data_IF_016833050339
#
_entry.id   IF_016833050339
#
_cell.length_a   1.000
_cell.length_b   1.000
_cell.length_c   1.000
_cell.angle_alpha   90.00
_cell.angle_beta   90.00
_cell.angle_gamma   90.00
#
_symmetry.space_group_name_H-M   'P 1'
#
loop_
_entity.id
_entity.type
_entity.pdbx_description
1 polymer ?
#
# COMPACT_ATOMS: atom_id res chain seq x y z
N UNK A 1 -23.85 15.87 -23.33
CA UNK A 1 -23.06 16.90 -23.87
C UNK A 1 -23.25 17.67 -25.00
N UNK A 2 -23.95 16.89 -25.96
CA UNK A 2 -24.61 17.72 -26.98
C UNK A 2 -25.62 18.73 -26.54
N UNK A 3 -26.25 19.24 -25.84
CA UNK A 3 -27.37 19.67 -24.86
C UNK A 3 -26.41 20.91 -24.53
N UNK A 4 -25.63 20.51 -23.63
CA UNK A 4 -24.89 21.73 -23.12
C UNK A 4 -24.20 22.67 -24.24
N UNK A 5 -23.85 21.84 -25.21
CA UNK A 5 -23.25 22.47 -26.56
C UNK A 5 -23.98 23.17 -27.23
N UNK A 6 -25.08 23.24 -27.14
CA UNK A 6 -26.43 23.70 -27.95
C UNK A 6 -27.25 24.84 -26.92
N UNK A 7 -26.73 24.79 -25.38
CA UNK A 7 -27.52 25.61 -24.44
C UNK A 7 -26.03 26.95 -24.22
N UNK A 8 -24.57 26.96 -24.89
CA UNK A 8 -23.90 27.76 -24.30
C UNK A 8 -23.81 28.39 -25.55
N UNK A 9 -24.14 28.00 -27.19
CA UNK A 9 -24.19 28.57 -28.22
C UNK A 9 -25.87 29.54 -28.42
N UNK A 10 -26.50 28.91 -27.53
CA UNK A 10 -27.93 29.46 -27.46
C UNK A 10 -27.93 31.01 -26.73
N UNK A 11 -27.50 30.74 -25.22
CA UNK A 11 -27.57 32.00 -24.36
C UNK A 11 -26.33 32.91 -24.32
N UNK A 12 -25.05 32.25 -24.73
CA UNK A 12 -24.00 33.36 -25.05
C UNK A 12 -23.34 33.20 -26.24
N UNK A 13 -24.42 32.91 -27.72
CA UNK A 13 -23.88 33.24 -29.18
C UNK A 13 -22.10 32.70 -29.09
N UNK A 14 -21.82 31.88 -28.75
CA UNK A 14 -19.88 31.26 -28.93
C UNK A 14 -20.43 30.12 -29.47
N UNK A 15 -19.09 29.57 -29.93
CA UNK A 15 -19.07 28.00 -30.31
C UNK A 15 -18.48 27.71 -28.52
N UNK A 16 -18.85 26.07 -28.48
CA UNK A 16 -18.50 25.37 -27.58
C UNK A 16 -18.23 23.95 -28.03
N UNK A 17 -17.41 23.37 -27.56
CA UNK A 17 -16.51 21.82 -27.97
C UNK A 17 -17.00 20.75 -27.09
N UNK A 18 -17.30 19.63 -27.43
CA UNK A 18 -17.54 18.17 -26.70
C UNK A 18 -16.54 17.68 -26.45
N UNK A 19 -15.73 17.06 -25.93
CA UNK A 19 -14.77 15.77 -25.70
C UNK A 19 -15.20 14.60 -24.75
N UNK A 20 -15.08 13.68 -25.46
CA UNK A 20 -15.81 12.31 -24.81
C UNK A 20 -14.89 11.07 -25.43
N UNK A 21 -14.68 10.33 -24.50
CA UNK A 21 -14.07 9.21 -24.68
C UNK A 21 -14.62 7.28 -23.73
N UNK A 22 -14.25 7.06 -23.96
CA UNK A 22 -14.92 5.37 -24.49
C UNK A 22 -15.00 4.92 -22.79
N UNK A 23 -16.43 4.32 -22.23
CA UNK A 23 -16.92 3.97 -21.09
C UNK A 23 -15.54 3.32 -20.27
N UNK A 24 -15.19 3.68 -19.31
CA UNK A 24 -14.47 2.63 -18.46
C UNK A 24 -15.20 1.43 -17.94
N UNK A 25 -14.85 0.12 -18.39
CA UNK A 25 -15.30 -1.03 -17.96
C UNK A 25 -14.48 -1.83 -17.22
N UNK A 26 -15.15 -3.03 -16.43
CA UNK A 26 -14.27 -4.27 -15.99
C UNK A 26 -13.83 -4.81 -17.21
N UNK A 27 -12.95 -6.01 -17.13
CA UNK A 27 -12.43 -6.75 -18.02
C UNK A 27 -13.65 -8.03 -18.59
N UNK A 28 -14.94 -7.76 -17.89
CA UNK A 28 -16.58 -8.77 -18.55
C UNK A 28 -17.11 -7.49 -19.24
N UNK A 29 -16.63 -6.12 -19.47
CA UNK A 29 -17.84 -5.03 -19.99
C UNK A 29 -18.47 -4.35 -19.10
N UNK A 30 -18.38 -4.79 -17.80
CA UNK A 30 -19.28 -3.97 -16.67
C UNK A 30 -18.55 -2.53 -16.19
N UNK A 31 -19.60 -1.96 -16.03
CA UNK A 31 -19.25 -0.29 -15.79
C UNK A 31 -18.46 -0.28 -14.37
N UNK A 32 -17.24 0.35 -14.30
CA UNK A 32 -16.22 0.66 -13.29
C UNK A 32 -17.20 1.43 -12.64
N UNK A 33 -17.23 1.78 -11.02
CA UNK A 33 -17.51 2.35 -10.26
C UNK A 33 -19.02 2.08 -10.07
N UNK A 34 -19.62 0.97 -10.83
CA UNK A 34 -21.02 0.89 -9.74
C UNK A 34 -21.32 -0.94 -9.32
N UNK A 35 -19.77 -1.34 -9.14
CA UNK A 35 -19.74 -2.79 -8.41
C UNK A 35 -19.83 -2.22 -7.23
N UNK A 36 -20.22 -3.61 -6.24
CA UNK A 36 -19.88 -3.54 -5.14
C UNK A 36 -19.09 -3.44 -4.15
N UNK A 37 -17.97 -3.49 -5.00
CA UNK A 37 -16.67 -3.24 -4.58
C UNK A 37 -16.35 -2.09 -3.69
N UNK A 38 -15.43 -1.97 -2.84
CA UNK A 38 -14.98 -0.98 -1.71
C UNK A 38 -14.67 0.19 -3.26
N UNK A 39 -14.98 1.37 -2.93
CA UNK A 39 -14.85 2.63 -3.61
C UNK A 39 -13.76 3.26 -3.04
N UNK A 40 -12.58 3.47 -4.18
CA UNK A 40 -11.59 4.20 -4.00
C UNK A 40 -12.05 5.86 -4.16
N UNK A 41 -11.48 6.27 -2.91
CA UNK A 41 -11.67 7.90 -2.44
C UNK A 41 -10.26 8.58 -3.14
N UNK A 42 -10.37 9.82 -3.52
CA UNK A 42 -9.15 10.56 -3.79
C UNK A 42 -8.68 11.01 -2.85
N UNK A 43 -9.45 11.02 -1.44
CA UNK A 43 -9.25 11.73 -0.08
C UNK A 43 -8.89 10.88 1.03
N UNK A 44 -7.45 11.64 1.02
CA UNK A 44 -6.41 10.08 2.01
C UNK A 44 -7.10 9.62 2.94
N UNK A 45 -7.97 10.54 3.52
CA UNK A 45 -8.71 10.67 5.03
C UNK A 45 -9.69 9.43 5.05
N UNK A 46 -9.91 9.02 3.21
CA UNK A 46 -11.28 8.24 3.25
C UNK A 46 -10.17 6.53 2.68
N UNK A 47 -9.59 6.78 1.53
CA UNK A 47 -8.70 5.82 1.22
C UNK A 47 -6.98 6.40 1.21
N UNK A 48 -6.55 5.85 2.20
CA UNK A 48 -5.02 5.78 2.51
C UNK A 48 -4.09 5.79 1.01
N UNK A 49 -2.85 6.61 0.74
CA UNK A 49 -2.44 6.34 -0.52
C UNK A 49 -1.54 5.19 -0.52
N UNK A 50 -1.53 4.15 0.76
CA UNK A 50 -1.01 2.81 0.43
C UNK A 50 -2.49 2.24 -0.43
N UNK A 51 -3.15 2.16 0.56
CA UNK A 51 -5.03 1.82 -0.36
C UNK A 51 -5.08 2.22 -1.72
N UNK A 52 -4.67 3.31 -1.98
CA UNK A 52 -4.77 3.60 -3.20
C UNK A 52 -3.94 3.06 -4.27
N UNK A 53 -2.58 2.88 -4.30
CA UNK A 53 -1.80 2.17 -4.37
C UNK A 53 -1.86 1.11 -4.95
N UNK A 54 -2.19 0.11 -3.66
CA UNK A 54 -2.79 -1.01 -3.95
C UNK A 54 -3.76 -1.24 -4.55
N UNK A 55 -4.59 -0.62 -4.75
CA UNK A 55 -5.82 -0.40 -6.25
C UNK A 55 -5.00 -0.86 -7.56
N UNK A 56 -4.37 -0.30 -7.75
CA UNK A 56 -3.74 0.19 -9.10
C UNK A 56 -2.70 -1.04 -9.18
N UNK A 57 -2.22 -1.54 -7.75
CA UNK A 57 -1.36 -2.47 -8.17
C UNK A 57 -1.94 -4.13 -8.62
N UNK A 58 -3.26 -3.96 -8.12
CA UNK A 58 -4.60 -5.12 -8.54
C UNK A 58 -4.91 -5.36 -9.80
N UNK A 59 -4.79 -4.11 -10.57
CA UNK A 59 -5.08 -3.99 -11.95
C UNK A 59 -4.75 -5.71 -12.92
N UNK A 60 -5.80 -5.50 -13.46
CA UNK A 60 -5.82 -6.93 -14.80
C UNK A 60 -4.86 -6.76 -15.53
N UNK A 61 -4.29 -7.52 -16.23
CA UNK A 61 -3.14 -7.72 -17.27
C UNK A 61 -3.66 -7.03 -17.65
N UNK A 62 -4.90 -7.38 -18.73
CA UNK A 62 -5.33 -6.74 -19.73
C UNK A 62 -6.18 -5.13 -19.86
N UNK A 63 -6.10 -4.84 -18.54
CA UNK A 63 -6.69 -3.75 -18.61
C UNK A 63 -5.35 -2.63 -18.21
N UNK A 64 -4.33 -2.79 -17.73
CA UNK A 64 -3.35 -2.61 -17.12
C UNK A 64 -2.54 -1.03 -18.21
N UNK A 65 -2.51 -1.59 -19.97
CA UNK A 65 -2.54 -0.69 -20.34
C UNK A 65 -3.54 0.33 -20.92
N UNK A 66 -4.54 0.27 -20.54
CA UNK A 66 -5.68 1.02 -21.17
C UNK A 66 -5.70 2.35 -19.65
N UNK A 67 -5.20 1.44 -18.82
CA UNK A 67 -5.23 2.60 -17.78
C UNK A 67 -3.99 3.48 -17.49
N UNK A 68 -2.55 2.90 -17.71
CA UNK A 68 -1.59 3.84 -17.59
C UNK A 68 -1.68 4.88 -18.79
N UNK A 69 -2.43 4.71 -20.07
CA UNK A 69 -2.40 5.81 -21.03
C UNK A 69 -4.16 6.98 -20.75
N UNK A 70 -4.46 6.44 -19.37
CA UNK A 70 -5.95 7.33 -19.07
C UNK A 70 -5.64 7.54 -18.13
N UNK A 71 -4.57 7.30 -16.90
CA UNK A 71 -4.99 7.61 -15.43
C UNK A 71 -3.14 8.19 -15.38
N UNK A 72 -2.33 8.31 -16.49
CA UNK A 72 -1.00 8.59 -15.75
C UNK A 72 -1.23 10.06 -16.99
N UNK A 73 0.53 10.25 -16.88
CA UNK A 73 1.20 11.35 -17.72
C UNK A 73 2.16 11.02 -18.77
N UNK A 74 2.34 9.88 -18.69
CA UNK A 74 3.30 9.04 -19.30
C UNK A 74 2.93 8.92 -20.74
N UNK A 75 4.40 9.54 -21.30
CA UNK A 75 4.55 9.44 -22.99
C UNK A 75 3.62 7.66 -23.11
N UNK A 76 3.63 7.85 -24.76
CA UNK A 76 2.66 6.94 -25.10
C UNK A 76 3.63 5.36 -25.24
N UNK A 77 4.80 6.07 -26.05
CA UNK A 77 6.06 5.15 -26.11
C UNK A 77 6.77 4.36 -24.36
N UNK A 78 6.65 5.17 -23.80
CA UNK A 78 6.87 4.39 -22.27
C UNK A 78 5.96 3.66 -21.60
N UNK A 79 4.29 4.32 -22.53
CA UNK A 79 3.46 3.24 -21.89
C UNK A 79 3.36 1.96 -22.57
N UNK A 80 3.96 1.82 -24.09
CA UNK A 80 3.93 0.37 -24.55
C UNK A 80 5.20 -0.43 -24.40
N UNK A 81 6.85 0.27 -23.87
CA UNK A 81 7.64 -0.47 -23.53
C UNK A 81 7.24 -0.84 -22.45
N UNK A 82 6.69 -0.04 -21.04
CA UNK A 82 6.29 -0.87 -19.76
C UNK A 82 5.27 -2.19 -20.05
N UNK A 83 4.94 -2.07 -21.09
CA UNK A 83 3.51 -3.03 -21.72
C UNK A 83 4.36 -4.31 -21.98
N UNK A 84 5.27 -3.75 -22.99
CA UNK A 84 6.18 -5.23 -23.84
C UNK A 84 7.07 -6.05 -23.05
N UNK A 85 7.82 -4.85 -21.77
CA UNK A 85 8.59 -5.62 -20.69
C UNK A 85 7.48 -6.34 -19.52
N UNK A 86 6.33 -6.23 -19.36
CA UNK A 86 5.39 -6.73 -18.46
C UNK A 86 4.47 -7.97 -19.46
N UNK A 87 4.16 -8.25 -20.52
CA UNK A 87 4.12 -9.31 -21.22
C UNK A 87 5.50 -10.46 -21.33
N UNK A 88 6.97 -9.80 -20.99
CA UNK A 88 7.51 -10.97 -21.26
C UNK A 88 7.79 -11.78 -19.63
N UNK A 89 7.06 -10.83 -18.40
CA UNK A 89 7.73 -11.25 -17.15
C UNK A 89 6.11 -11.01 -16.43
N UNK A 90 4.95 -11.60 -17.34
CA UNK A 90 3.82 -11.08 -16.10
C UNK A 90 3.75 -10.94 -14.63
N UNK A 91 4.52 -12.28 -13.74
CA UNK A 91 4.47 -12.20 -12.68
C UNK A 91 5.53 -11.46 -11.96
N UNK A 92 5.85 -10.55 -12.50
CA UNK A 92 6.79 -9.32 -11.84
C UNK A 92 5.88 -8.25 -11.70
N UNK A 93 4.58 -7.89 -12.30
CA UNK A 93 3.74 -6.41 -12.33
C UNK A 93 4.25 -5.36 -12.69
N UNK A 94 5.40 -5.10 -13.30
CA UNK A 94 6.48 -4.10 -13.48
C UNK A 94 5.39 -2.99 -14.01
N UNK A 95 4.27 -3.37 -15.04
CA UNK A 95 3.73 -2.39 -15.62
C UNK A 95 2.21 -1.88 -14.54
N UNK A 96 1.50 -2.69 -13.58
CA UNK A 96 0.66 -2.32 -12.77
C UNK A 96 1.71 -1.45 -11.47
N UNK A 97 2.51 -1.69 -10.91
CA UNK A 97 3.92 -1.18 -10.21
C UNK A 97 4.00 0.43 -10.51
N UNK A 98 4.55 0.39 -12.09
CA UNK A 98 4.55 1.83 -12.73
C UNK A 98 3.31 2.57 -12.57
N UNK A 99 1.95 2.31 -12.96
CA UNK A 99 0.26 2.42 -13.10
C UNK A 99 0.71 2.84 -11.62
N UNK A 100 0.58 2.06 -10.38
CA UNK A 100 0.08 2.48 -9.23
C UNK A 100 0.81 3.47 -8.30
N UNK A 101 2.54 3.71 -9.42
CA UNK A 101 3.50 4.65 -8.56
C UNK A 101 3.10 5.95 -8.91
N UNK A 102 2.57 6.15 -10.55
CA UNK A 102 2.51 6.71 -10.94
C UNK A 102 1.07 8.02 -10.94
N UNK A 103 -0.06 7.02 -10.76
CA UNK A 103 -1.52 7.24 -10.49
C UNK A 103 -1.56 7.98 -8.59
N UNK A 104 -0.55 7.03 -7.91
CA UNK A 104 -0.55 7.83 -6.58
C UNK A 104 0.00 9.14 -6.31
N UNK A 105 1.36 8.82 -7.16
CA UNK A 105 2.08 10.96 -7.21
C UNK A 105 1.23 11.18 -8.25
N UNK A 106 0.07 11.55 -8.85
CA UNK A 106 -0.54 12.35 -9.64
C UNK A 106 -1.26 12.69 -8.64
N UNK A 107 -1.85 12.09 -7.58
CA UNK A 107 -3.30 12.47 -6.77
C UNK A 107 -2.67 12.61 -4.98
N UNK A 108 -1.43 11.94 -4.94
CA UNK A 108 -0.85 12.70 -3.35
C UNK A 108 0.09 12.82 -2.83
N UNK A 109 0.73 12.93 -4.15
CA UNK A 109 2.19 13.49 -4.69
C UNK A 109 3.43 12.35 -3.99
N UNK A 110 4.54 13.02 -4.92
CA UNK A 110 5.84 12.49 -5.40
C UNK A 110 6.02 10.96 -3.94
N UNK A 111 5.93 12.01 -2.18
CA UNK A 111 6.38 11.41 -1.37
C UNK A 111 5.51 10.33 -0.95
N UNK A 112 4.35 10.50 -0.76
CA UNK A 112 3.09 9.50 -0.37
C UNK A 112 3.58 8.29 -1.52
N UNK A 113 3.04 8.70 -2.72
CA UNK A 113 3.82 7.94 -4.12
C UNK A 113 4.58 6.82 -3.26
N UNK A 114 6.17 6.89 -3.12
CA UNK A 114 7.19 6.70 -2.36
C UNK A 114 6.62 5.88 -1.47
N UNK A 115 6.61 6.22 0.01
CA UNK A 115 6.06 5.78 1.11
C UNK A 115 4.93 4.47 0.67
N UNK A 116 4.38 4.70 -0.03
CA UNK A 116 3.29 3.80 -0.36
C UNK A 116 4.04 2.45 -0.98
N UNK A 117 4.67 2.72 -2.11
CA UNK A 117 5.59 1.98 -2.58
C UNK A 117 6.19 0.80 -1.63
N UNK A 118 6.87 1.63 -0.93
CA UNK A 118 8.09 0.61 0.35
C UNK A 118 6.99 0.36 0.89
N UNK A 119 5.94 0.68 1.52
CA UNK A 119 5.11 0.07 2.41
C UNK A 119 4.69 -0.95 2.14
N UNK A 120 4.66 -1.50 0.58
CA UNK A 120 4.03 -2.57 -0.27
C UNK A 120 4.81 -3.78 -0.65
N UNK A 121 6.20 -2.91 -0.44
CA UNK A 121 7.46 -3.52 -0.67
C UNK A 121 7.78 -4.59 0.83
N UNK A 122 7.76 -4.18 2.28
CA UNK A 122 7.72 -4.63 3.09
C UNK A 122 6.48 -5.30 3.77
N UNK A 123 5.26 -5.39 3.43
CA UNK A 123 4.06 -5.95 3.44
C UNK A 123 3.64 -7.15 2.88
N UNK A 124 4.89 -7.31 1.30
CA UNK A 124 4.98 -8.43 0.88
C UNK A 124 6.12 -9.00 0.85
N UNK A 125 6.92 -8.94 2.40
CA UNK A 125 8.21 -9.42 2.56
C UNK A 125 9.47 -9.11 1.91
N UNK A 126 9.45 -8.13 1.42
CA UNK A 126 11.18 -7.26 1.12
C UNK A 126 11.89 -6.86 2.43
N UNK A 127 12.95 -6.65 2.00
CA UNK A 127 14.03 -6.68 3.61
C UNK A 127 13.67 -5.25 3.50
N UNK A 128 13.71 -4.52 4.63
CA UNK A 128 13.62 -3.71 5.23
C UNK A 128 14.73 -2.55 5.65
N UNK A 129 15.97 -3.32 5.03
CA UNK A 129 16.95 -1.97 5.03
C UNK A 129 16.91 -0.72 4.15
N UNK A 130 16.95 -0.15 4.75
CA UNK A 130 16.94 1.47 4.19
C UNK A 130 15.62 2.24 3.93
N UNK A 131 14.39 1.27 4.85
CA UNK A 131 13.14 1.64 4.84
C UNK A 131 13.34 3.20 5.43
N UNK A 132 12.33 3.94 4.90
CA UNK A 132 11.97 5.58 5.33
C UNK A 132 10.78 5.47 6.58
N UNK A 133 10.65 6.49 7.45
CA UNK A 133 10.31 6.86 7.83
C UNK A 133 8.43 6.65 7.84
N UNK A 134 8.53 7.41 6.58
CA UNK A 134 7.15 7.84 5.60
C UNK A 134 6.45 6.45 5.29
N UNK A 135 7.24 5.35 4.75
CA UNK A 135 6.67 3.94 4.80
C UNK A 135 5.93 2.99 5.81
N UNK A 136 7.16 3.36 7.46
CA UNK A 136 6.86 2.90 8.50
C UNK A 136 5.30 3.47 8.97
N UNK A 137 5.18 4.56 8.45
CA UNK A 137 4.18 5.66 9.26
C UNK A 137 2.19 5.07 8.14
N UNK A 138 3.07 4.84 6.96
CA UNK A 138 2.56 3.93 5.97
C UNK A 138 1.74 2.75 6.22
N UNK A 139 2.65 2.06 6.77
CA UNK A 139 2.66 0.67 7.00
C UNK A 139 1.70 0.88 8.34
N UNK A 140 1.78 1.90 9.41
CA UNK A 140 1.10 1.65 10.55
C UNK A 140 -0.05 2.10 10.60
N UNK A 141 -0.66 2.56 9.35
CA UNK A 141 -2.22 2.71 9.05
C UNK A 141 -2.68 1.33 8.55
N UNK A 142 -2.04 0.64 7.86
CA UNK A 142 -2.52 -0.48 7.33
C UNK A 142 -2.33 -2.18 8.30
N UNK A 143 -1.79 -2.07 9.41
CA UNK A 143 -1.54 -3.11 10.38
C UNK A 143 -1.80 -2.61 11.65
N UNK A 144 -1.72 -4.16 12.51
CA UNK A 144 -2.14 -3.52 14.03
C UNK A 144 -0.68 -2.62 14.53
N UNK A 145 -1.33 -1.48 15.37
CA UNK A 145 0.01 -0.69 15.96
C UNK A 145 -0.19 -1.06 17.56
N UNK A 146 1.19 -1.56 18.32
CA UNK A 146 1.27 -1.50 19.74
C UNK A 146 1.92 -0.36 19.91
N UNK A 147 1.80 0.37 20.87
CA UNK A 147 2.18 1.51 22.00
C UNK A 147 3.42 0.70 22.89
N UNK A 148 4.27 0.86 23.08
CA UNK A 148 5.49 0.61 23.96
C UNK A 148 6.23 2.00 24.69
N UNK A 149 6.12 1.76 26.10
CA UNK A 149 6.32 3.10 26.71
C UNK A 149 8.08 3.01 26.60
N UNK A 150 9.09 3.77 26.70
CA UNK A 150 10.42 3.91 26.53
C UNK A 150 11.23 3.28 27.66
N UNK A 151 10.63 3.19 28.69
CA UNK A 151 11.35 2.27 30.08
C UNK A 151 11.17 1.45 30.23
N UNK A 152 10.14 0.61 29.16
CA UNK A 152 9.63 -0.86 29.21
C UNK A 152 10.72 -1.74 28.08
N UNK A 153 11.13 -0.96 27.57
CA UNK A 153 11.68 -1.01 25.91
C UNK A 153 13.12 -0.99 26.40
N UNK A 154 13.85 -0.12 27.27
CA UNK A 154 14.91 -0.34 27.48
C UNK A 154 14.87 -0.94 28.42
N UNK A 155 14.19 -1.72 29.28
CA UNK A 155 14.57 -2.64 30.28
C UNK A 155 14.28 -4.26 29.22
N UNK A 156 13.18 -3.94 28.68
CA UNK A 156 13.83 -5.29 27.16
C UNK A 156 12.60 -6.23 27.18
N UNK A 157 11.40 -6.01 26.76
CA UNK A 157 9.99 -6.48 26.18
C UNK A 157 9.98 -7.90 25.39
N UNK A 158 10.19 -9.30 26.43
CA UNK A 158 9.81 -10.75 25.79
C UNK A 158 8.98 -10.30 24.13
N UNK A 159 9.26 -10.96 23.31
CA UNK A 159 8.74 -11.22 22.19
C UNK A 159 7.32 -11.45 22.13
N UNK A 160 7.24 -12.59 23.15
CA UNK A 160 5.84 -13.01 23.21
C UNK A 160 4.56 -12.22 23.99
N UNK A 161 5.23 -11.58 25.13
CA UNK A 161 4.48 -10.17 25.87
C UNK A 161 4.24 -9.28 24.35
N UNK A 162 4.78 -8.95 23.51
CA UNK A 162 4.68 -8.13 22.48
C UNK A 162 3.87 -8.79 21.84
N UNK A 163 3.87 -9.53 21.10
CA UNK A 163 3.37 -10.60 20.42
C UNK A 163 1.30 -10.66 21.04
N UNK A 164 1.12 -10.90 22.14
CA UNK A 164 -0.03 -11.15 22.91
C UNK A 164 -0.31 -9.75 23.43
N UNK A 165 0.12 -8.40 22.89
CA UNK A 165 -0.21 -6.99 23.39
C UNK A 165 -1.99 -6.69 22.84
N UNK A 166 -2.68 -6.27 23.78
CA UNK A 166 -4.35 -6.51 23.20
C UNK A 166 -4.35 -5.99 21.83
N UNK A 167 -5.15 -6.65 20.95
CA UNK A 167 -5.44 -6.34 19.42
C UNK A 167 -4.04 -6.40 18.62
N UNK A 168 -3.26 -6.85 19.27
CA UNK A 168 -1.85 -7.17 18.16
C UNK A 168 -2.01 -8.31 17.18
N UNK A 169 -0.97 -9.50 17.36
CA UNK A 169 -0.65 -10.65 16.58
C UNK A 169 -1.15 -11.76 16.91
N UNK A 170 -1.12 -11.64 18.27
CA UNK A 170 -1.66 -12.89 18.62
C UNK A 170 -3.29 -12.99 20.25
N UNK A 171 -3.55 -13.71 20.23
CA UNK A 171 -4.76 -13.87 21.52
C UNK A 171 -4.45 -14.26 22.66
N UNK A 172 -2.68 -14.86 22.17
CA UNK A 172 -2.16 -14.84 23.97
C UNK A 172 -1.28 -15.24 24.15
N UNK A 173 -0.65 -15.35 25.43
CA UNK A 173 1.04 -15.77 25.16
C UNK A 173 1.33 -17.37 24.93
N UNK A 174 0.58 -18.32 25.36
CA UNK A 174 0.34 -19.26 24.96
C UNK A 174 0.68 -19.33 22.98
N UNK A 175 -0.20 -18.72 22.60
CA UNK A 175 -0.32 -18.66 20.94
C UNK A 175 1.03 -18.19 20.33
N UNK A 176 1.69 -16.99 20.87
CA UNK A 176 2.69 -16.38 20.82
C UNK A 176 3.77 -17.55 20.87
N UNK A 177 4.02 -17.92 21.97
CA UNK A 177 5.42 -19.02 22.26
C UNK A 177 4.83 -19.73 21.15
N UNK A 178 3.94 -20.57 20.97
CA UNK A 178 3.85 -21.65 19.67
C UNK A 178 4.23 -21.38 18.19
N UNK A 179 4.10 -19.79 18.12
CA UNK A 179 4.49 -19.52 16.91
C UNK A 179 5.79 -18.76 16.99
N UNK A 180 6.88 -18.51 18.19
CA UNK A 180 7.84 -18.42 17.66
C UNK A 180 8.44 -19.81 17.79
N UNK A 181 8.23 -20.73 18.35
CA UNK A 181 8.36 -22.14 18.51
C UNK A 181 8.96 -22.73 17.41
N UNK A 182 8.01 -22.49 16.71
CA UNK A 182 7.41 -22.92 15.02
C UNK A 182 8.36 -22.20 14.12
N UNK A 183 8.95 -21.57 14.63
CA UNK A 183 9.79 -19.80 14.05
C UNK A 183 9.24 -19.01 12.54
N UNK A 184 8.00 -19.05 13.39
CA UNK A 184 6.97 -18.25 12.16
C UNK A 184 6.96 -16.68 12.68
N UNK A 185 7.81 -16.45 13.44
CA UNK A 185 7.90 -14.92 14.13
C UNK A 185 8.97 -13.92 13.99
N UNK A 186 8.82 -13.14 13.38
CA UNK A 186 10.06 -12.43 12.72
C UNK A 186 9.96 -11.02 13.19
N UNK A 187 11.19 -10.64 13.78
CA UNK A 187 11.48 -9.07 13.83
C UNK A 187 12.39 -8.45 13.35
N UNK A 188 12.20 -7.17 12.67
CA UNK A 188 12.56 -6.05 11.74
C UNK A 188 13.16 -7.03 10.55
N UNK A 189 12.47 -8.09 10.17
CA UNK A 189 12.93 -9.15 9.20
C UNK A 189 13.82 -10.40 9.70
N UNK A 190 14.40 -10.61 10.80
CA UNK A 190 14.96 -11.65 11.37
C UNK A 190 14.29 -12.42 12.13
N UNK A 191 14.28 -13.74 11.96
CA UNK A 191 13.65 -15.02 12.24
C UNK A 191 14.22 -15.04 14.42
N UNK A 192 13.17 -14.92 14.76
CA UNK A 192 13.56 -15.12 16.12
C UNK A 192 13.27 -16.33 17.17
N UNK A 193 13.54 -16.75 18.36
CA UNK A 193 13.66 -17.65 18.96
C UNK A 193 12.78 -16.92 20.46
N UNK A 194 12.54 -18.10 21.30
CA UNK A 194 12.00 -18.18 21.93
C UNK A 194 12.31 -17.38 23.50
N UNK A 195 13.73 -16.93 23.30
CA UNK A 195 14.61 -16.35 24.39
C UNK A 195 14.89 -14.46 24.08
N UNK A 196 13.95 -14.43 22.42
CA UNK A 196 14.12 -12.74 22.24
C UNK A 196 13.41 -11.91 22.72
N UNK A 197 14.20 -10.79 23.22
CA UNK A 197 13.61 -9.63 23.65
C UNK A 197 13.85 -8.35 23.12
N UNK A 198 13.01 -7.59 22.64
CA UNK A 198 12.61 -6.58 21.66
C UNK A 198 13.07 -5.35 22.47
N UNK A 199 14.26 -4.74 22.58
CA UNK A 199 15.06 -3.63 23.59
C UNK A 199 14.73 -2.10 22.60
N UNK A 200 15.58 -1.27 23.07
CA UNK A 200 15.78 -0.14 21.99
C UNK A 200 17.02 -0.29 20.98
N UNK A 201 18.01 -1.20 21.04
CA UNK A 201 18.61 -1.53 19.70
C UNK A 201 17.47 -2.20 18.48
N UNK A 202 16.41 -2.66 18.93
CA UNK A 202 15.83 -2.81 17.55
C UNK A 202 14.87 -1.97 16.96
N UNK A 203 15.02 -0.84 17.64
CA UNK A 203 14.36 0.38 16.92
C UNK A 203 14.76 0.56 15.98
N UNK A 204 13.81 0.99 14.57
CA UNK A 204 14.14 1.69 13.42
C UNK A 204 13.87 2.75 13.84
N UNK A 205 14.54 3.72 13.23
CA UNK A 205 14.57 5.21 13.22
C UNK A 205 14.00 5.89 14.55
N UNK A 206 14.79 5.29 15.82
CA UNK A 206 14.47 5.32 17.24
C UNK A 206 12.87 5.25 17.24
N UNK A 207 11.84 4.81 16.55
CA UNK A 207 10.73 5.22 16.86
C UNK A 207 9.91 3.23 16.70
N UNK A 208 10.81 2.81 15.86
CA UNK A 208 9.51 1.67 15.34
C UNK A 208 10.47 0.30 15.33
N UNK A 209 9.41 -1.01 16.00
CA UNK A 209 10.13 -2.20 15.06
C UNK A 209 8.45 -2.71 14.48
N UNK A 210 9.13 -3.30 13.40
CA UNK A 210 8.27 -4.40 12.42
C UNK A 210 8.28 -5.93 13.04
N UNK A 211 6.95 -6.49 13.66
CA UNK A 211 6.98 -7.79 14.00
C UNK A 211 6.22 -8.56 12.72
N UNK A 212 5.80 -9.55 12.50
CA UNK A 212 5.37 -10.56 11.25
C UNK A 212 5.21 -11.55 11.99
N UNK A 213 4.11 -12.00 12.10
CA UNK A 213 3.79 -13.80 12.07
C UNK A 213 3.05 -14.54 11.07
N UNK A 214 3.77 -15.40 10.55
CA UNK A 214 4.24 -16.10 9.40
C UNK A 214 4.25 -15.35 8.12
N UNK A 215 3.32 -15.74 7.36
CA UNK A 215 3.74 -15.01 5.96
C UNK A 215 3.31 -13.47 5.68
N UNK A 216 1.62 -12.95 6.44
CA UNK A 216 0.71 -12.30 5.65
C UNK A 216 0.36 -11.36 7.30
N UNK A 217 0.83 -12.19 8.25
CA UNK A 217 -0.02 -10.90 9.42
C UNK A 217 1.33 -10.14 9.52
N UNK A 218 1.50 -8.77 9.88
CA UNK A 218 2.22 -7.87 9.92
C UNK A 218 1.85 -7.31 11.42
N UNK A 219 2.22 -6.43 12.04
CA UNK A 219 2.12 -5.74 13.13
C UNK A 219 3.42 -4.65 13.81
N UNK A 220 2.92 -3.54 13.75
CA UNK A 220 3.94 -2.61 13.87
C UNK A 220 4.54 -1.97 15.75
N UNK A 221 5.46 -2.52 16.07
CA UNK A 221 5.38 -1.71 17.38
C UNK A 221 5.56 -0.08 17.73
N UNK A 222 5.25 0.76 18.07
CA UNK A 222 5.86 2.07 17.79
C UNK A 222 5.93 2.86 19.28
N UNK A 223 7.05 3.40 19.70
CA UNK A 223 7.60 4.27 20.75
C UNK A 223 6.72 5.24 21.27
N UNK A 224 5.80 5.30 22.53
CA UNK A 224 5.37 6.06 22.85
C UNK A 224 6.06 7.24 22.82
N UNK A 225 5.38 8.53 22.53
CA UNK A 225 6.24 10.31 22.52
C UNK A 225 6.43 10.39 23.89
#
# INVERSE_FOLDING_TARGET
ILGGVDLIRRVHGRPAWALAWPLLTAPDGTKLGKTTGARIWLDPDRTSPYQFFQHWMNTDDRQVRQFLAQFTLLPMDEVDAAVASHEESPGRREAQRLLAREATRLVHGADDALAAEEASAILFGSPIDGVSVAALEAVAREVPVCEVARGDLAAGVPAADLLSSPNFLTASKGEARRAIAQGGVYVNGERVGEEHVVSADSLLHDRYVLVRKGKRSFGLVRLEA
#
